data_IF_144131785613
#
_entry.id   IF_144131785613
#
_cell.length_a   1.000
_cell.length_b   1.000
_cell.length_c   1.000
_cell.angle_alpha   90.00
_cell.angle_beta   90.00
_cell.angle_gamma   90.00
#
_symmetry.space_group_name_H-M   'P 1'
#
loop_
_entity.id
_entity.type
_entity.pdbx_description
1 polymer ?
#
# COMPACT_ATOMS: atom_id res chain seq x y z
N UNK A 1 -26.32 -25.66 4.63
CA UNK A 1 -27.23 -23.86 3.65
C UNK A 1 -26.20 -24.13 2.49
N UNK A 2 -26.34 -23.23 1.75
CA UNK A 2 -25.76 -22.06 0.82
C UNK A 2 -24.12 -21.88 1.24
N UNK A 3 -24.82 -21.17 2.58
CA UNK A 3 -22.90 -20.73 2.58
C UNK A 3 -22.54 -21.91 3.10
N UNK A 4 -22.55 -22.89 3.64
CA UNK A 4 -22.09 -24.15 3.64
C UNK A 4 -21.32 -24.89 2.52
N UNK A 5 -22.04 -24.61 1.37
CA UNK A 5 -21.61 -25.14 -0.17
C UNK A 5 -20.34 -24.03 -0.19
N UNK A 6 -20.54 -22.81 -0.41
CA UNK A 6 -19.51 -21.51 -0.54
C UNK A 6 -18.21 -21.67 -0.28
N UNK A 7 -18.00 -22.33 1.41
CA UNK A 7 -16.72 -22.59 1.47
C UNK A 7 -15.95 -24.28 1.99
N UNK A 8 -16.78 -24.79 1.44
CA UNK A 8 -16.51 -26.01 1.65
C UNK A 8 -15.29 -27.04 0.62
N UNK A 9 -15.28 -25.53 -0.85
CA UNK A 9 -14.38 -26.35 -2.09
C UNK A 9 -13.23 -25.27 -2.13
N UNK A 10 -13.31 -24.69 -1.41
CA UNK A 10 -11.83 -23.33 -1.30
C UNK A 10 -10.43 -24.04 -0.62
N UNK A 11 -9.92 -24.79 -1.74
CA UNK A 11 -8.87 -24.84 -1.15
C UNK A 11 -7.35 -24.35 -2.34
N UNK A 12 -6.48 -23.15 -1.03
CA UNK A 12 -5.98 -22.31 -1.66
C UNK A 12 -4.59 -22.01 -0.17
N UNK A 13 -3.47 -21.75 -0.78
CA UNK A 13 -2.28 -21.24 0.33
C UNK A 13 -1.97 -20.14 -0.33
N UNK A 14 -2.33 -19.01 0.82
CA UNK A 14 -1.95 -17.33 0.92
C UNK A 14 -0.72 -16.88 1.26
N UNK A 15 0.66 -16.92 1.11
CA UNK A 15 1.92 -16.25 1.51
C UNK A 15 2.05 -14.96 0.98
N UNK A 16 2.01 -14.06 2.31
CA UNK A 16 2.37 -12.70 2.70
C UNK A 16 3.25 -12.27 3.60
N UNK A 17 4.17 -11.63 3.18
CA UNK A 17 5.13 -11.26 3.90
C UNK A 17 6.24 -9.46 3.51
N UNK A 18 6.08 -8.84 5.15
CA UNK A 18 6.57 -7.73 4.80
C UNK A 18 7.79 -7.68 5.93
N UNK A 19 8.56 -6.80 5.41
CA UNK A 19 9.86 -6.33 5.49
C UNK A 19 9.67 -4.61 5.89
N UNK A 20 10.78 -4.05 6.77
CA UNK A 20 10.48 -2.76 7.23
C UNK A 20 12.17 -2.58 7.85
N UNK A 21 12.85 -1.53 7.62
CA UNK A 21 13.93 -1.35 7.29
C UNK A 21 13.84 0.24 7.76
N UNK A 22 14.59 0.07 8.60
CA UNK A 22 14.37 1.96 9.32
C UNK A 22 16.27 2.12 9.57
N UNK A 23 16.48 3.59 9.34
CA UNK A 23 18.00 3.87 9.00
C UNK A 23 17.78 5.48 9.54
N UNK A 24 18.20 5.84 11.09
CA UNK A 24 18.23 6.51 10.94
C UNK A 24 19.69 7.76 10.73
N UNK A 25 20.03 8.51 10.49
CA UNK A 25 21.34 9.38 10.27
C UNK A 25 21.36 11.07 10.36
N UNK A 26 22.18 11.77 10.66
CA UNK A 26 21.88 12.51 11.24
C UNK A 26 20.04 13.00 12.08
N UNK A 27 19.82 14.04 11.45
CA UNK A 27 18.40 14.33 12.21
C UNK A 27 17.52 13.85 10.77
N UNK A 28 17.83 13.19 10.38
CA UNK A 28 16.75 12.46 9.18
C UNK A 28 16.46 11.25 9.26
N UNK A 29 14.99 10.40 9.41
CA UNK A 29 15.03 8.89 9.65
C UNK A 29 14.56 8.43 8.08
N UNK A 30 15.50 7.60 7.20
CA UNK A 30 14.65 6.61 6.49
C UNK A 30 14.33 5.50 6.78
N UNK A 31 13.10 5.40 6.14
CA UNK A 31 12.11 3.91 5.95
C UNK A 31 11.95 3.43 4.69
N UNK A 32 12.39 2.13 4.87
CA UNK A 32 11.95 1.54 3.38
C UNK A 32 10.99 0.05 3.88
N UNK A 33 9.65 -0.02 3.52
CA UNK A 33 8.69 -1.42 3.67
C UNK A 33 8.89 -1.38 2.34
N UNK A 34 8.72 -3.37 2.10
CA UNK A 34 8.69 -4.12 1.04
C UNK A 34 7.70 -4.73 1.39
N UNK A 35 6.29 -4.80 0.51
CA UNK A 35 5.34 -6.10 0.96
C UNK A 35 5.17 -6.84 0.19
N UNK A 36 5.26 -8.30 0.02
CA UNK A 36 5.28 -9.27 -0.83
C UNK A 36 3.78 -10.28 -0.67
N UNK A 37 3.13 -10.58 -1.95
CA UNK A 37 1.67 -11.43 -1.73
C UNK A 37 1.72 -12.26 -2.63
N UNK A 38 1.37 -13.60 -2.50
CA UNK A 38 1.10 -14.97 -3.38
C UNK A 38 0.47 -16.09 -2.89
N UNK A 39 -0.89 -15.57 -3.92
CA UNK A 39 -1.64 -17.06 -3.08
C UNK A 39 -1.44 -18.44 -4.50
N UNK A 40 -1.00 -19.07 -4.25
CA UNK A 40 -1.29 -20.78 -4.48
C UNK A 40 -2.71 -21.38 -4.97
N UNK A 41 -3.51 -21.35 -5.64
CA UNK A 41 -5.17 -21.88 -5.56
C UNK A 41 -4.77 -22.88 -6.63
N UNK A 42 -5.76 -23.93 -6.54
CA UNK A 42 -6.14 -24.86 -7.39
C UNK A 42 -7.80 -24.45 -8.13
N UNK A 43 -8.30 -23.39 -7.50
CA UNK A 43 -9.36 -23.16 -7.68
C UNK A 43 -9.16 -21.69 -9.22
N UNK A 44 -10.69 -21.82 -10.36
CA UNK A 44 -10.30 -20.71 -10.78
C UNK A 44 -10.60 -19.56 -10.27
N UNK A 45 -11.98 -19.52 -9.74
CA UNK A 45 -12.22 -17.82 -9.23
C UNK A 45 -11.43 -18.09 -7.30
N UNK A 46 -10.60 -16.99 -6.93
CA UNK A 46 -10.92 -16.78 -5.58
C UNK A 46 -12.10 -16.07 -5.36
N UNK A 47 -12.94 -16.08 -3.73
CA UNK A 47 -13.93 -15.17 -3.28
C UNK A 47 -12.56 -13.29 -3.26
N UNK A 48 -13.53 -12.52 -3.67
CA UNK A 48 -12.58 -11.05 -3.36
C UNK A 48 -12.14 -10.90 -2.55
N UNK A 49 -12.74 -11.32 -0.78
CA UNK A 49 -12.00 -11.01 0.46
C UNK A 49 -10.44 -11.70 0.70
N UNK A 50 -10.29 -13.08 -0.60
CA UNK A 50 -8.92 -13.29 -0.19
C UNK A 50 -8.18 -13.35 -1.12
N UNK A 51 -8.72 -11.84 -2.26
CA UNK A 51 -7.11 -11.10 -3.00
C UNK A 51 -6.47 -10.08 -2.67
N UNK A 52 -5.72 -9.98 -3.37
CA UNK A 52 -4.84 -8.70 -2.61
C UNK A 52 -5.20 -7.11 -3.67
N UNK A 53 -5.08 -5.91 -2.77
CA UNK A 53 -5.55 -4.82 -3.56
C UNK A 53 -4.54 -3.89 -3.19
N UNK A 54 -4.21 -3.21 -3.56
CA UNK A 54 -3.98 -1.55 -2.91
C UNK A 54 -4.10 -0.32 -3.23
N UNK A 55 -3.99 0.44 -2.61
CA UNK A 55 -4.37 1.80 -2.67
C UNK A 55 -4.84 1.83 -1.31
N UNK A 56 -4.38 4.12 -1.10
CA UNK A 56 -5.09 4.28 0.35
C UNK A 56 -3.42 4.51 0.98
N UNK A 57 -3.82 5.37 1.80
CA UNK A 57 -2.32 5.80 3.12
C UNK A 57 -1.53 4.32 3.67
N UNK A 58 -2.04 3.73 4.07
CA UNK A 58 -1.57 2.44 4.58
C UNK A 58 -0.89 1.13 3.37
N UNK A 59 -0.84 1.28 2.16
CA UNK A 59 -0.24 0.75 0.91
C UNK A 59 0.15 1.50 -0.30
N UNK A 60 -0.45 1.89 -1.21
CA UNK A 60 -0.16 2.74 -2.37
C UNK A 60 -0.52 4.10 -2.16
N UNK A 61 -0.20 5.24 -1.53
CA UNK A 61 -1.00 6.65 -1.38
C UNK A 61 -0.64 7.21 -2.62
N UNK A 62 -1.55 8.03 -2.91
CA UNK A 62 -2.31 8.91 -4.02
C UNK A 62 -3.68 8.23 -5.04
N UNK A 63 -3.78 7.28 -4.23
CA UNK A 63 -4.64 6.05 -5.22
C UNK A 63 -6.05 5.79 -3.99
N UNK A 64 -6.85 6.04 -4.15
CA UNK A 64 -8.24 5.50 -3.42
C UNK A 64 -7.98 4.11 -2.93
N UNK A 65 -8.68 3.86 -1.70
CA UNK A 65 -8.86 2.29 -1.48
C UNK A 65 -8.83 1.23 -2.50
N UNK A 66 -7.91 0.24 -2.53
CA UNK A 66 -7.91 -1.08 -3.18
C UNK A 66 -8.89 -0.09 -4.51
N UNK A 67 -8.03 0.66 -5.23
CA UNK A 67 -7.77 1.61 -6.31
C UNK A 67 -7.04 0.64 -7.58
N UNK A 68 -5.68 -0.04 -6.80
CA UNK A 68 -5.12 -0.70 -7.77
C UNK A 68 -5.28 -2.05 -7.98
N UNK A 69 -6.48 -2.60 -8.40
CA UNK A 69 -7.51 -3.96 -7.93
C UNK A 69 -7.51 -4.84 -9.27
N UNK A 70 -6.36 -4.79 -10.26
CA UNK A 70 -6.16 -5.86 -11.54
C UNK A 70 -7.35 -5.09 -12.77
N UNK A 71 -7.38 -5.57 -13.64
CA UNK A 71 -8.14 -5.51 -14.88
C UNK A 71 -9.53 -5.35 -14.77
N UNK A 72 -10.25 -5.74 -13.77
CA UNK A 72 -11.87 -5.76 -13.25
C UNK A 72 -11.89 -5.42 -12.05
N UNK A 73 -11.16 -4.63 -11.65
CA UNK A 73 -11.46 -4.44 -10.31
C UNK A 73 -11.62 -5.47 -8.54
N UNK A 74 -11.72 -6.46 -9.02
CA UNK A 74 -11.60 -7.87 -8.61
C UNK A 74 -10.51 -8.42 -7.50
N UNK A 75 -9.43 -7.43 -7.70
CA UNK A 75 -8.23 -7.87 -6.95
C UNK A 75 -6.87 -8.64 -7.49
N UNK A 76 -6.32 -9.10 -7.06
CA UNK A 76 -5.06 -9.84 -7.83
C UNK A 76 -4.99 -10.67 -6.96
N UNK A 77 -4.05 -12.02 -7.54
CA UNK A 77 -3.20 -12.88 -6.51
C UNK A 77 -1.91 -13.12 -6.00
N UNK A 78 -1.27 -12.38 -6.86
CA UNK A 78 -0.42 -11.41 -5.84
C UNK A 78 0.21 -9.71 -6.09
N UNK A 79 0.64 -9.50 -5.06
CA UNK A 79 1.02 -8.18 -4.68
C UNK A 79 2.45 -8.10 -4.57
N UNK A 80 3.16 -6.75 -5.01
CA UNK A 80 4.24 -6.25 -4.87
C UNK A 80 3.63 -4.54 -4.10
N UNK A 81 4.86 -4.34 -3.36
CA UNK A 81 4.18 -3.19 -2.76
C UNK A 81 5.81 -2.70 -1.86
N UNK A 82 6.15 -1.61 -2.65
CA UNK A 82 7.33 -0.64 -2.34
C UNK A 82 6.93 0.21 -1.62
N UNK A 83 7.30 1.03 -0.54
CA UNK A 83 7.31 2.69 0.09
C UNK A 83 8.86 2.63 0.64
N UNK A 84 8.70 3.53 0.15
CA UNK A 84 10.62 4.62 0.31
C UNK A 84 9.77 5.88 0.93
N UNK A 85 10.73 6.28 2.28
CA UNK A 85 10.04 7.38 2.89
C UNK A 85 11.52 8.10 3.56
N UNK A 86 11.58 9.39 4.13
CA UNK A 86 12.36 10.24 4.41
C UNK A 86 11.74 11.31 5.53
N UNK A 87 11.81 10.64 6.55
CA UNK A 87 11.69 11.95 7.74
C UNK A 87 12.23 13.35 8.16
N UNK A 88 12.35 14.26 8.60
CA UNK A 88 13.45 15.43 9.45
C UNK A 88 12.27 16.18 9.63
N UNK A 89 12.51 16.52 10.85
CA UNK A 89 11.86 17.84 11.50
C UNK A 89 11.93 19.08 10.99
N UNK A 90 10.32 19.50 10.99
CA UNK A 90 10.16 21.38 10.69
C UNK A 90 10.34 22.10 11.65
N UNK A 91 10.03 21.76 12.78
CA UNK A 91 9.58 22.12 13.65
C UNK A 91 9.55 21.82 15.24
N UNK A 92 10.85 20.79 15.88
CA UNK A 92 11.45 20.07 16.93
C UNK A 92 10.77 20.40 17.96
N UNK A 93 10.87 21.63 18.15
CA UNK A 93 10.05 22.25 19.43
C UNK A 93 8.57 21.90 19.62
N UNK A 94 7.60 21.67 18.63
CA UNK A 94 6.41 21.96 18.81
C UNK A 94 5.99 19.83 18.28
N UNK A 95 6.96 19.06 18.39
CA UNK A 95 7.35 17.52 17.60
C UNK A 95 6.34 17.65 15.76
N UNK A 96 6.83 18.68 15.61
CA UNK A 96 6.16 18.67 13.70
C UNK A 96 7.30 18.19 12.82
N UNK A 97 7.01 17.75 12.06
CA UNK A 97 7.98 16.66 11.38
C UNK A 97 7.67 16.53 9.80
N UNK A 98 8.40 16.62 8.95
CA UNK A 98 8.09 16.61 7.75
C UNK A 98 8.65 15.45 6.96
N UNK A 99 7.89 14.81 6.08
CA UNK A 99 8.35 13.88 5.33
C UNK A 99 7.98 13.71 3.98
N UNK A 100 8.83 13.14 3.21
CA UNK A 100 8.34 12.96 1.61
C UNK A 100 8.69 11.30 1.34
N UNK A 101 7.92 10.90 0.46
CA UNK A 101 8.21 9.45 -0.18
C UNK A 101 7.86 9.14 -1.49
N UNK A 102 8.29 8.12 -2.07
CA UNK A 102 8.14 7.50 -2.83
C UNK A 102 7.22 5.66 -2.97
N UNK A 103 6.41 5.73 -3.76
CA UNK A 103 6.08 4.21 -3.80
C UNK A 103 5.74 3.84 -4.48
N UNK A 104 5.66 2.40 -4.74
CA UNK A 104 5.56 1.69 -6.34
C UNK A 104 5.23 0.08 -5.34
N UNK A 105 3.66 0.13 -6.51
CA UNK A 105 3.18 -1.38 -6.45
C UNK A 105 2.53 -1.71 -6.89
N UNK A 106 1.86 -2.67 -7.28
CA UNK A 106 0.82 -3.23 -8.22
C UNK A 106 0.31 -4.53 -7.37
N UNK A 107 -0.85 -4.88 -7.83
CA UNK A 107 -1.42 -5.94 -7.78
C UNK A 107 -1.59 -7.03 -9.28
N UNK A 108 -1.55 -8.25 -8.78
CA UNK A 108 -1.13 -8.91 -10.57
C UNK A 108 -2.53 -10.34 -10.25
N UNK A 109 -2.71 -10.75 -11.28
CA UNK A 109 -4.10 -11.92 -11.67
C UNK A 109 -3.36 -13.19 -11.99
N UNK A 110 -2.18 -13.04 -12.21
CA UNK A 110 -1.67 -14.59 -12.82
C UNK A 110 -0.07 -14.12 -13.05
N UNK A 111 0.73 -15.64 -12.34
CA UNK A 111 2.53 -15.49 -12.80
C UNK A 111 2.93 -14.85 -14.21
N UNK A 112 2.63 -15.08 -15.00
CA UNK A 112 3.01 -14.14 -16.65
C UNK A 112 2.87 -12.77 -16.38
N UNK A 113 1.64 -11.71 -15.44
CA UNK A 113 1.79 -10.81 -15.34
C UNK A 113 2.41 -10.27 -14.80
N UNK A 114 2.70 -10.80 -12.71
CA UNK A 114 3.68 -10.66 -11.91
C UNK A 114 5.40 -10.84 -12.39
N UNK A 115 5.57 -11.74 -13.75
CA UNK A 115 6.69 -11.86 -14.18
C UNK A 115 7.32 -10.55 -15.20
N UNK A 116 6.30 -9.76 -15.90
CA UNK A 116 6.03 -8.31 -16.34
C UNK A 116 6.56 -7.46 -15.46
N UNK A 117 6.49 -7.55 -14.17
CA UNK A 117 6.89 -6.34 -13.04
C UNK A 117 6.28 -5.40 -13.18
N UNK A 118 5.19 -4.89 -13.83
CA UNK A 118 4.42 -3.58 -14.23
C UNK A 118 4.43 -2.90 -12.84
N UNK A 119 4.61 -1.45 -12.34
CA UNK A 119 4.27 -0.97 -11.04
C UNK A 119 3.32 0.35 -11.26
N UNK A 120 2.50 0.35 -10.48
CA UNK A 120 2.30 1.78 -10.50
C UNK A 120 2.52 2.70 -9.62
N UNK A 121 3.24 3.76 -9.61
CA UNK A 121 3.97 4.59 -8.91
C UNK A 121 3.63 6.27 -8.84
N UNK A 122 3.87 6.34 -7.08
CA UNK A 122 3.28 7.81 -6.40
C UNK A 122 4.73 8.44 -6.07
N UNK A 123 4.33 9.86 -5.72
CA UNK A 123 5.94 10.12 -5.02
C UNK A 123 4.53 11.50 -4.40
N UNK A 124 5.35 11.93 -2.77
CA UNK A 124 4.43 12.71 -2.25
C UNK A 124 5.19 13.37 -0.83
N UNK A 125 4.88 14.13 -0.21
CA UNK A 125 4.83 14.50 1.02
C UNK A 125 4.10 15.29 1.72
N UNK A 126 4.43 15.28 3.28
CA UNK A 126 3.42 14.95 4.32
C UNK A 126 4.00 16.21 5.49
N UNK A 127 2.82 15.95 6.44
CA UNK A 127 3.40 16.24 7.63
C UNK A 127 3.08 15.19 8.76
N UNK A 128 3.66 14.80 9.61
CA UNK A 128 3.77 13.91 10.40
C UNK A 128 3.44 14.53 12.22
N UNK A 129 2.73 14.72 12.93
CA UNK A 129 2.37 14.92 14.21
C UNK A 129 2.15 14.26 15.06
N UNK A 130 3.42 13.60 16.40
CA UNK A 130 2.90 12.69 17.21
C UNK A 130 2.75 13.32 18.34
N UNK A 131 1.65 12.29 18.58
CA UNK A 131 0.58 12.63 20.07
C UNK A 131 0.54 11.92 21.22
N UNK A 132 0.32 12.32 22.22
CA UNK A 132 -0.42 10.86 22.78
C UNK A 132 -1.17 9.74 22.82
N UNK A 133 -2.20 10.19 21.79
CA UNK A 133 -3.18 9.37 22.11
C UNK A 133 -2.99 8.62 20.42
N UNK A 134 -2.01 8.62 19.76
CA UNK A 134 -1.80 8.47 18.46
C UNK A 134 -0.92 9.39 17.41
N UNK A 135 -0.50 9.22 15.81
CA UNK A 135 -0.37 10.13 15.35
C UNK A 135 -1.21 10.41 14.09
N UNK A 136 -1.13 12.06 13.95
CA UNK A 136 -1.87 12.79 12.76
C UNK A 136 -0.46 12.68 11.56
N UNK A 137 -1.64 12.04 10.22
CA UNK A 137 -0.43 12.24 9.26
C UNK A 137 -1.67 13.22 8.11
N UNK A 138 -0.65 13.95 7.38
CA UNK A 138 -1.28 15.06 6.40
C UNK A 138 -0.60 14.70 5.09
N UNK A 139 -1.11 14.16 3.85
CA UNK A 139 0.09 13.99 2.74
C UNK A 139 -0.66 14.38 1.37
N UNK A 140 0.80 14.83 0.60
CA UNK A 140 -0.24 15.01 -0.83
C UNK A 140 0.70 14.24 -1.69
N UNK A 141 -0.09 13.14 -2.67
CA UNK A 141 0.50 11.94 -3.09
C UNK A 141 0.16 11.96 -4.59
N UNK A 142 0.75 12.34 -5.58
CA UNK A 142 0.81 12.38 -7.32
C UNK A 142 1.09 11.36 -7.78
N UNK A 143 0.30 10.50 -8.86
CA UNK A 143 0.78 9.46 -9.58
C UNK A 143 1.68 9.87 -10.50
N UNK A 144 3.01 9.19 -10.31
CA UNK A 144 4.04 9.30 -11.75
C UNK A 144 3.62 8.52 -12.65
N UNK A 145 2.98 7.74 -12.84
CA UNK A 145 2.43 7.31 -13.76
C UNK A 145 0.59 6.69 -14.43
N UNK A 146 0.63 8.66 -14.55
CA UNK A 146 -0.83 8.90 -14.25
C UNK A 146 -1.25 8.42 -15.57
N UNK A 147 -2.84 7.60 -15.68
CA UNK A 147 -3.64 7.30 -16.62
C UNK A 147 -4.45 7.88 -17.30
N UNK A 148 -5.03 8.18 -18.56
CA UNK A 148 -6.44 9.35 -18.84
C UNK A 148 -7.03 8.77 -17.80
N UNK A 149 -8.09 9.44 -17.51
CA UNK A 149 -9.20 9.82 -16.40
C UNK A 149 -8.66 9.79 -14.79
N UNK A 150 -7.35 9.19 -14.68
CA UNK A 150 -6.97 9.17 -12.96
C UNK A 150 -6.78 10.64 -12.71
N UNK A 151 -6.91 11.08 -11.33
CA UNK A 151 -7.04 12.49 -10.72
C UNK A 151 -5.20 12.33 -10.71
N UNK A 152 -4.52 13.77 -11.20
CA UNK A 152 -3.11 14.07 -10.72
C UNK A 152 -2.52 13.53 -9.29
N UNK A 153 -3.24 14.33 -8.60
CA UNK A 153 -3.08 14.49 -7.00
C UNK A 153 -4.06 13.30 -6.27
N UNK A 154 -3.59 13.36 -4.91
CA UNK A 154 -4.55 13.10 -3.86
C UNK A 154 -4.05 13.78 -2.44
N UNK A 155 -4.88 14.08 -1.96
CA UNK A 155 -4.96 14.72 -0.22
C UNK A 155 -5.25 13.10 0.61
N UNK A 156 -4.56 13.07 1.63
CA UNK A 156 -4.70 11.96 2.77
C UNK A 156 -4.51 12.10 4.22
N UNK A 157 -5.85 11.95 4.54
CA UNK A 157 -5.56 12.57 6.38
C UNK A 157 -5.57 10.85 7.18
N UNK A 158 -4.49 10.56 7.69
CA UNK A 158 -4.71 9.39 8.81
C UNK A 158 -4.35 10.13 10.39
N UNK A 159 -5.02 9.00 11.05
CA UNK A 159 -4.87 9.22 12.61
C UNK A 159 -4.51 7.77 12.62
N UNK A 160 -3.45 7.14 13.22
CA UNK A 160 -2.87 6.37 13.23
C UNK A 160 -2.42 6.06 15.30
N UNK A 161 -3.88 4.83 15.70
CA UNK A 161 -3.50 4.96 17.65
C UNK A 161 -2.64 4.15 17.32
N UNK A 162 -2.38 3.93 18.92
CA UNK A 162 -1.34 3.15 19.46
C UNK A 162 -1.72 1.97 20.05
N UNK A 163 -3.27 1.76 19.24
CA UNK A 163 -3.33 0.18 19.84
C UNK A 163 -4.52 -0.70 19.21
#
# INVERSE_FOLDING_TARGET
>A
GLIEKEFKDIDFYKVYATGRYYKSFLFFTFTQKLSLGYIFKKIEKLPPSERFFLGGMSSLRGFSYEAVSGRYKEGGNSSVLLNSEIRYPLFPSYNLFGFSFIDAGNVYESFSQLKKLKVRKTAGTGVYIPTPVGSFLFDMAFKLDRRKGESLYRFEFSINTLF
#
